data_IF_220753004377
#
_entry.id   IF_220753004377
#
_cell.length_a   1.000
_cell.length_b   1.000
_cell.length_c   1.000
_cell.angle_alpha   90.00
_cell.angle_beta   90.00
_cell.angle_gamma   90.00
#
_symmetry.space_group_name_H-M   'P 1'
#
loop_
_entity.id
_entity.type
_entity.pdbx_description
1 polymer ?
#
# COMPACT_ATOMS: atom_id res chain seq x y z
N UNK A 1 -57.98 6.51 45.55
CA UNK A 1 -59.19 7.23 44.48
C UNK A 1 -58.90 8.21 43.53
N UNK A 2 -59.06 7.75 42.21
CA UNK A 2 -58.62 8.44 41.37
C UNK A 2 -57.98 9.27 40.66
N UNK A 3 -57.40 8.93 39.35
CA UNK A 3 -56.76 9.54 38.71
C UNK A 3 -57.79 10.71 37.49
N UNK A 4 -57.53 11.29 36.59
CA UNK A 4 -55.98 11.54 36.22
C UNK A 4 -56.03 13.06 35.20
N UNK A 5 -55.03 13.68 34.95
CA UNK A 5 -54.91 13.89 33.47
C UNK A 5 -53.63 14.29 33.10
N UNK A 6 -52.26 14.66 32.37
CA UNK A 6 -52.27 15.28 31.07
C UNK A 6 -51.07 15.21 29.99
N UNK A 7 -51.24 14.19 29.24
CA UNK A 7 -50.38 14.80 27.56
C UNK A 7 -49.13 14.33 28.00
N UNK A 8 -48.85 13.68 27.15
CA UNK A 8 -47.55 12.83 26.83
C UNK A 8 -46.73 13.96 25.01
N UNK A 9 -45.74 14.24 25.30
CA UNK A 9 -44.90 14.67 24.04
C UNK A 9 -44.04 13.72 23.52
N UNK A 10 -44.28 13.15 21.84
CA UNK A 10 -43.78 12.60 21.50
C UNK A 10 -42.59 13.17 20.61
N UNK A 11 -41.20 13.03 20.99
CA UNK A 11 -40.24 13.46 20.10
C UNK A 11 -40.16 13.03 18.60
N UNK A 12 -40.02 13.38 17.81
CA UNK A 12 -39.64 12.87 16.73
C UNK A 12 -38.33 12.87 16.03
N UNK A 13 -38.05 10.94 16.38
CA UNK A 13 -36.76 10.35 15.74
C UNK A 13 -37.16 10.65 14.51
N UNK A 14 -36.35 11.27 13.21
CA UNK A 14 -36.10 11.25 11.46
C UNK A 14 -35.49 9.81 12.12
N UNK A 15 -35.87 8.36 11.85
CA UNK A 15 -35.14 7.25 10.85
C UNK A 15 -34.91 7.27 9.72
N UNK A 16 -33.93 7.74 9.20
CA UNK A 16 -33.59 7.67 7.76
C UNK A 16 -33.82 5.97 7.81
N UNK A 17 -34.30 5.61 7.18
CA UNK A 17 -34.39 4.26 6.90
C UNK A 17 -34.22 3.84 5.71
N UNK A 18 -33.17 2.84 5.92
CA UNK A 18 -32.18 2.12 5.16
C UNK A 18 -33.05 1.25 4.41
N UNK A 19 -33.86 1.67 2.88
CA UNK A 19 -34.74 0.90 2.03
C UNK A 19 -33.61 -0.15 1.40
N UNK A 20 -34.33 -1.23 1.91
CA UNK A 20 -33.34 -2.09 0.65
C UNK A 20 -34.64 -2.84 -0.41
N UNK A 21 -33.91 -2.68 -1.55
CA UNK A 21 -34.79 -2.74 -3.11
C UNK A 21 -34.07 -3.80 -3.84
N UNK A 22 -35.04 -4.85 -5.00
CA UNK A 22 -34.89 -5.29 -5.67
C UNK A 22 -34.27 -4.45 -6.78
N UNK A 23 -33.58 -4.57 -7.38
CA UNK A 23 -32.52 -3.76 -8.43
C UNK A 23 -33.61 -3.47 -9.84
N UNK A 24 -34.64 -3.49 -9.94
CA UNK A 24 -35.12 -3.73 -11.35
C UNK A 24 -34.72 -2.90 -12.90
N UNK A 25 -33.63 -2.24 -12.65
CA UNK A 25 -33.09 -1.33 -14.15
C UNK A 25 -31.89 -1.02 -13.42
N UNK A 26 -31.08 -1.75 -13.88
CA UNK A 26 -29.43 -1.56 -13.42
C UNK A 26 -28.77 -0.49 -14.04
N UNK A 27 -29.54 -0.07 -15.59
CA UNK A 27 -28.69 0.87 -16.30
C UNK A 27 -29.27 2.20 -16.13
N UNK A 28 -30.54 2.96 -15.51
CA UNK A 28 -30.95 3.61 -15.07
C UNK A 28 -30.58 4.09 -13.75
N UNK A 29 -30.24 2.86 -12.57
CA UNK A 29 -29.53 3.09 -11.44
C UNK A 29 -28.00 3.56 -11.90
N UNK A 30 -27.43 3.08 -12.65
CA UNK A 30 -25.92 3.76 -13.07
C UNK A 30 -25.70 5.30 -13.90
N UNK A 31 -27.06 5.32 -14.85
CA UNK A 31 -27.08 7.01 -15.05
C UNK A 31 -27.28 8.11 -13.98
N UNK A 32 -28.00 7.03 -13.15
CA UNK A 32 -28.85 8.79 -12.05
C UNK A 32 -27.30 8.78 -11.10
N UNK A 33 -26.64 7.69 -10.48
CA UNK A 33 -25.32 7.81 -10.07
C UNK A 33 -24.21 8.68 -10.56
N UNK A 34 -23.97 8.52 -11.68
CA UNK A 34 -23.30 9.26 -12.72
C UNK A 34 -23.39 10.74 -12.64
N UNK A 35 -25.15 11.51 -12.95
CA UNK A 35 -25.60 12.78 -12.91
C UNK A 35 -25.23 12.95 -11.57
N UNK A 36 -25.65 12.35 -10.22
CA UNK A 36 -25.45 12.83 -9.01
C UNK A 36 -24.14 13.10 -8.42
N UNK A 37 -23.05 12.02 -8.91
CA UNK A 37 -21.92 12.70 -8.93
C UNK A 37 -21.06 13.30 -9.74
N UNK A 38 -21.99 14.11 -10.98
CA UNK A 38 -20.99 15.05 -11.88
C UNK A 38 -20.09 14.29 -12.29
N UNK A 39 -19.95 13.47 -12.97
CA UNK A 39 -18.75 12.45 -13.45
C UNK A 39 -19.23 12.45 -14.90
N UNK A 40 -17.65 12.79 -15.13
CA UNK A 40 -17.59 13.07 -17.16
C UNK A 40 -16.33 11.75 -17.51
N UNK A 41 -16.82 10.79 -18.19
CA UNK A 41 -16.67 9.87 -18.79
C UNK A 41 -16.03 9.86 -20.01
N UNK A 42 -14.61 9.15 -20.04
CA UNK A 42 -14.59 9.00 -21.80
C UNK A 42 -15.69 7.73 -22.60
N UNK A 43 -16.01 7.56 -23.41
CA UNK A 43 -16.80 6.07 -23.65
C UNK A 43 -16.37 4.93 -23.30
N UNK A 44 -14.99 5.29 -23.38
CA UNK A 44 -14.46 3.59 -22.82
C UNK A 44 -14.18 3.22 -21.43
N UNK A 45 -14.41 4.48 -20.40
CA UNK A 45 -13.85 5.09 -18.94
C UNK A 45 -15.35 4.26 -18.46
N UNK A 46 -16.28 4.65 -19.29
CA UNK A 46 -18.32 4.32 -19.19
C UNK A 46 -18.13 2.99 -19.64
N UNK A 47 -18.17 2.11 -20.59
CA UNK A 47 -18.12 1.16 -20.75
C UNK A 47 -17.51 -0.17 -19.55
N UNK A 48 -16.37 0.65 -19.61
CA UNK A 48 -15.41 -0.12 -18.26
C UNK A 48 -15.90 -0.19 -17.03
N UNK A 49 -16.51 1.10 -16.63
CA UNK A 49 -17.26 1.16 -15.34
C UNK A 49 -18.41 0.26 -15.13
N UNK A 50 -19.47 0.82 -16.17
CA UNK A 50 -20.77 -0.06 -16.78
C UNK A 50 -20.59 -1.80 -16.10
N UNK A 51 -19.46 -1.95 -16.67
CA UNK A 51 -19.00 -3.41 -16.93
C UNK A 51 -18.93 -4.16 -15.50
N UNK A 52 -17.97 -3.26 -14.92
CA UNK A 52 -17.56 -3.72 -13.70
C UNK A 52 -18.63 -4.14 -12.60
N UNK A 53 -19.03 -2.53 -12.48
CA UNK A 53 -20.79 -2.29 -12.25
C UNK A 53 -21.87 -3.20 -11.88
N UNK A 54 -21.77 -3.79 -13.30
CA UNK A 54 -22.81 -4.68 -13.50
C UNK A 54 -22.51 -6.19 -12.67
N UNK A 55 -21.04 -6.40 -13.26
CA UNK A 55 -20.69 -8.16 -12.75
C UNK A 55 -21.01 -7.93 -11.52
N UNK A 56 -20.48 -6.77 -10.72
CA UNK A 56 -20.47 -6.81 -8.84
C UNK A 56 -21.84 -6.63 -8.16
N UNK A 57 -22.53 -6.10 -9.21
CA UNK A 57 -23.87 -5.77 -8.67
C UNK A 57 -24.60 -6.87 -8.78
N UNK A 58 -24.44 -7.99 -9.78
CA UNK A 58 -24.76 -9.24 -10.24
C UNK A 58 -24.59 -10.20 -8.86
N UNK A 59 -23.55 -10.06 -8.50
CA UNK A 59 -23.00 -11.13 -7.55
C UNK A 59 -22.92 -10.70 -5.98
N UNK A 60 -24.10 -9.60 -5.69
CA UNK A 60 -24.26 -9.17 -4.31
C UNK A 60 -25.91 -10.55 -4.30
N UNK A 61 -26.41 -10.62 -3.16
CA UNK A 61 -27.34 -11.38 -2.38
C UNK A 61 -28.58 -10.38 -2.72
N UNK A 62 -29.87 -11.16 -3.60
CA UNK A 62 -30.89 -10.32 -4.06
C UNK A 62 -31.40 -8.91 -3.57
N UNK A 63 -30.84 -8.51 -1.93
CA UNK A 63 -31.49 -7.38 -1.74
C UNK A 63 -30.06 -6.94 -0.85
N UNK A 64 -30.20 -5.50 -1.73
CA UNK A 64 -28.61 -4.52 -1.64
C UNK A 64 -29.35 -3.11 -1.29
N UNK A 65 -28.54 -2.81 -0.07
CA UNK A 65 -29.10 -1.36 0.15
C UNK A 65 -28.86 -0.05 -0.55
N UNK A 66 -29.75 1.07 -0.69
CA UNK A 66 -29.24 1.80 -1.74
C UNK A 66 -28.20 2.64 -1.57
N UNK A 67 -27.65 2.34 -0.30
CA UNK A 67 -25.92 3.46 0.41
C UNK A 67 -25.17 2.09 -0.05
N UNK A 68 -25.11 0.88 -0.11
CA UNK A 68 -24.16 0.14 -0.62
C UNK A 68 -23.84 0.04 -2.42
N UNK A 69 -25.45 0.01 -2.90
CA UNK A 69 -24.78 0.22 -4.46
C UNK A 69 -24.43 1.85 -5.01
N UNK A 70 -24.71 2.76 -4.48
CA UNK A 70 -23.70 3.81 -4.37
C UNK A 70 -22.44 4.04 -4.21
N UNK A 71 -21.85 3.03 -2.84
CA UNK A 71 -20.36 2.99 -2.69
C UNK A 71 -19.64 2.16 -3.60
N UNK A 72 -20.95 1.05 -3.88
CA UNK A 72 -20.62 -0.19 -5.05
C UNK A 72 -19.91 0.89 -6.50
N UNK A 73 -21.00 1.64 -6.50
CA UNK A 73 -20.45 2.50 -7.76
C UNK A 73 -19.18 3.53 -7.57
N UNK A 74 -19.19 3.76 -6.69
CA UNK A 74 -17.89 4.72 -6.28
C UNK A 74 -16.34 3.64 -6.30
N UNK A 75 -16.54 2.55 -5.66
CA UNK A 75 -15.23 1.91 -5.38
C UNK A 75 -15.28 1.04 -7.09
N UNK A 76 -16.10 0.48 -8.15
CA UNK A 76 -15.60 0.41 -9.17
C UNK A 76 -15.33 1.04 -10.28
N UNK A 77 -15.90 2.16 -9.95
CA UNK A 77 -15.20 3.33 -10.99
C UNK A 77 -13.78 2.96 -11.52
N UNK A 78 -13.50 3.77 -12.59
CA UNK A 78 -12.13 3.77 -13.34
C UNK A 78 -11.07 4.45 -12.20
N UNK A 79 -9.95 3.63 -11.77
CA UNK A 79 -8.77 4.56 -10.73
C UNK A 79 -8.08 6.05 -11.54
N UNK A 80 -8.23 6.33 -12.29
CA UNK A 80 -7.75 6.99 -13.09
C UNK A 80 -9.24 7.76 -13.80
N UNK A 81 -9.79 8.94 -14.26
CA UNK A 81 -10.53 9.55 -15.35
C UNK A 81 -9.48 10.41 -15.98
N UNK A 82 -9.83 10.70 -16.97
CA UNK A 82 -9.53 12.00 -17.80
C UNK A 82 -9.53 13.11 -17.18
N UNK A 83 -11.07 13.38 -17.20
CA UNK A 83 -11.58 14.41 -16.56
C UNK A 83 -10.73 14.89 -15.55
N UNK A 84 -10.15 14.04 -14.54
CA UNK A 84 -9.72 14.56 -13.14
C UNK A 84 -7.75 14.54 -13.77
N UNK A 85 -7.67 14.28 -14.63
CA UNK A 85 -6.21 14.04 -15.07
C UNK A 85 -6.43 15.74 -15.66
N UNK A 86 -7.29 16.18 -16.23
CA UNK A 86 -7.66 17.62 -16.88
C UNK A 86 -7.59 18.80 -16.09
N UNK A 87 -8.29 18.00 -14.77
CA UNK A 87 -8.98 19.16 -13.77
C UNK A 87 -7.32 19.09 -12.95
N UNK A 88 -6.71 18.41 -13.09
CA UNK A 88 -5.45 18.78 -11.97
C UNK A 88 -4.40 19.11 -12.80
N UNK A 89 -4.31 19.19 -13.58
CA UNK A 89 -3.02 19.58 -15.28
C UNK A 89 -3.56 20.99 -15.25
N UNK A 90 -4.91 21.70 -15.25
CA UNK A 90 -5.28 23.02 -15.32
C UNK A 90 -4.83 23.57 -14.13
N UNK A 91 -4.88 22.76 -12.70
CA UNK A 91 -4.32 24.02 -11.50
C UNK A 91 -3.10 23.62 -10.90
N UNK A 92 -2.45 22.37 -11.28
CA UNK A 92 -1.24 22.47 -10.75
C UNK A 92 0.01 22.42 -11.95
N UNK A 93 1.20 22.95 -12.00
CA UNK A 93 2.05 22.99 -13.19
C UNK A 93 3.31 22.63 -12.54
N UNK A 94 3.76 22.17 -11.32
CA UNK A 94 4.60 21.54 -10.55
C UNK A 94 5.12 20.12 -11.23
N UNK A 95 4.47 18.99 -11.68
CA UNK A 95 4.24 17.89 -12.23
C UNK A 95 3.32 17.88 -13.34
N UNK A 96 2.96 16.47 -13.90
CA UNK A 96 1.86 16.53 -15.20
C UNK A 96 1.22 15.16 -14.75
N UNK A 97 0.02 15.02 -14.90
CA UNK A 97 -0.76 13.59 -15.00
C UNK A 97 -1.04 13.45 -16.26
N UNK A 98 -1.32 12.15 -15.95
CA UNK A 98 -1.57 11.55 -17.21
C UNK A 98 -2.55 10.11 -16.72
N UNK A 99 -3.18 9.73 -17.80
CA UNK A 99 -3.78 8.63 -17.97
C UNK A 99 -3.45 6.87 -18.45
N UNK A 100 -2.48 7.67 -18.71
CA UNK A 100 -1.28 6.93 -19.70
C UNK A 100 -0.32 6.24 -18.29
N UNK A 101 -1.07 5.22 -17.53
CA UNK A 101 -0.29 4.33 -16.39
C UNK A 101 -0.76 2.80 -16.31
N UNK A 102 -0.22 2.58 -17.52
CA UNK A 102 -0.04 1.07 -17.73
C UNK A 102 -0.55 0.24 -16.26
N UNK A 103 -0.34 0.62 -15.18
CA UNK A 103 -0.17 -0.50 -13.51
C UNK A 103 -1.91 0.16 -13.61
N UNK A 104 -2.57 0.86 -13.68
CA UNK A 104 -3.65 1.91 -13.34
C UNK A 104 -5.04 1.43 -14.53
N UNK A 105 -4.23 1.27 -15.86
CA UNK A 105 -5.34 1.85 -16.86
C UNK A 105 -6.80 0.65 -16.69
N UNK A 106 -6.23 -0.58 -15.92
CA UNK A 106 -7.85 -1.33 -15.18
C UNK A 106 -8.21 -1.83 -14.01
N UNK A 107 -7.69 -0.53 -13.56
CA UNK A 107 -8.05 -0.59 -11.99
C UNK A 107 -9.13 0.15 -11.81
N UNK A 108 -9.90 -0.25 -10.72
CA UNK A 108 -11.04 0.25 -9.97
C UNK A 108 -10.55 0.70 -9.08
N UNK A 109 -10.85 1.90 -8.05
CA UNK A 109 -10.93 2.67 -7.29
C UNK A 109 -10.37 2.03 -5.93
N UNK A 110 -11.14 0.88 -6.02
CA UNK A 110 -10.77 -0.60 -5.01
C UNK A 110 -9.56 -0.84 -5.28
N UNK A 111 -9.16 -1.39 -6.42
CA UNK A 111 -7.86 -1.64 -6.53
C UNK A 111 -6.83 -1.05 -6.16
N UNK A 112 -7.40 0.55 -6.58
CA UNK A 112 -6.09 1.11 -6.46
C UNK A 112 -5.55 1.57 -4.72
N UNK A 113 -6.77 1.59 -3.98
CA UNK A 113 -7.24 2.03 -2.55
C UNK A 113 -6.35 0.76 -1.46
N UNK A 114 -6.27 -0.31 -2.17
CA UNK A 114 -5.92 -1.79 -1.73
C UNK A 114 -4.11 -1.53 -2.00
N UNK A 115 -3.59 -0.96 -2.88
CA UNK A 115 -1.98 -0.81 -2.69
C UNK A 115 -1.95 0.33 -1.88
N UNK A 116 -3.26 1.34 -0.98
CA UNK A 116 -2.77 1.41 0.14
C UNK A 116 -2.69 1.38 1.36
N UNK A 117 -1.51 0.08 1.38
CA UNK A 117 -1.75 -0.61 3.17
C UNK A 117 -1.10 -0.16 4.34
N UNK A 118 -0.71 0.77 4.01
CA UNK A 118 -0.13 1.68 5.36
C UNK A 118 -1.23 2.23 6.12
N UNK A 119 -1.53 1.51 7.50
CA UNK A 119 -2.83 1.80 8.62
C UNK A 119 -2.26 2.83 9.59
N UNK A 120 -2.88 3.84 9.56
CA UNK A 120 -3.16 5.14 10.28
C UNK A 120 -2.99 4.72 11.79
N UNK A 121 -1.17 5.38 12.29
CA UNK A 121 -1.35 5.43 13.75
C UNK A 121 -0.92 6.72 14.25
N UNK A 122 -1.24 6.90 15.58
CA UNK A 122 -1.10 8.23 16.08
C UNK A 122 1.03 8.25 16.51
N UNK A 123 1.09 9.80 16.03
CA UNK A 123 2.82 9.33 15.78
C UNK A 123 3.04 9.57 17.62
N UNK A 124 2.16 9.84 18.44
CA UNK A 124 1.80 9.59 19.69
C UNK A 124 3.08 8.40 20.52
N UNK A 125 4.18 8.72 20.86
CA UNK A 125 4.72 7.70 21.98
C UNK A 125 6.44 7.45 20.85
N UNK A 126 6.52 7.53 19.42
CA UNK A 126 7.32 7.74 19.15
C UNK A 126 8.72 8.76 19.52
N UNK A 127 9.90 8.42 19.71
CA UNK A 127 11.00 8.93 19.73
C UNK A 127 11.32 10.13 19.20
N UNK A 128 11.34 11.32 19.04
CA UNK A 128 12.28 12.47 18.10
C UNK A 128 13.64 12.54 17.91
N UNK A 129 14.25 12.19 16.89
CA UNK A 129 15.43 11.72 16.27
C UNK A 129 15.65 13.24 15.95
N UNK A 130 16.73 14.05 16.83
CA UNK A 130 17.26 15.43 16.81
C UNK A 130 18.85 15.13 16.60
N UNK A 131 19.38 16.22 15.73
CA UNK A 131 20.70 16.41 15.23
C UNK A 131 21.17 18.28 15.71
N UNK A 132 22.41 17.61 16.40
CA UNK A 132 23.12 19.09 16.66
C UNK A 132 22.96 20.48 15.87
N UNK A 133 22.39 21.64 15.82
CA UNK A 133 22.43 22.52 14.74
C UNK A 133 23.65 22.75 13.79
N UNK A 134 25.15 22.16 14.33
CA UNK A 134 26.38 22.52 13.81
C UNK A 134 26.01 21.16 12.79
N UNK A 135 26.05 19.89 12.71
CA UNK A 135 25.66 18.77 11.90
C UNK A 135 24.69 19.30 10.84
N UNK A 136 23.79 20.20 11.05
CA UNK A 136 22.58 20.70 9.93
C UNK A 136 23.15 22.15 9.08
N UNK A 137 24.68 22.23 9.27
CA UNK A 137 24.87 23.70 8.82
C UNK A 137 25.61 23.71 7.26
N UNK A 138 25.68 22.66 6.77
CA UNK A 138 26.03 22.17 5.47
C UNK A 138 25.64 20.77 4.66
N UNK A 139 24.06 20.77 4.42
CA UNK A 139 22.99 20.11 4.14
C UNK A 139 23.34 20.43 2.47
N UNK A 140 23.25 19.76 1.70
CA UNK A 140 23.17 19.78 -0.20
C UNK A 140 21.85 20.26 -0.38
N UNK A 141 22.21 20.98 -1.35
CA UNK A 141 20.91 20.94 -2.03
C UNK A 141 20.12 20.44 -2.79
N UNK A 142 20.62 19.11 -3.25
CA UNK A 142 20.64 18.21 -3.93
C UNK A 142 21.40 16.68 -3.43
N UNK A 143 20.51 15.97 -3.05
CA UNK A 143 20.99 14.78 -2.89
C UNK A 143 20.94 13.18 -3.40
N UNK A 144 21.75 12.51 -3.94
CA UNK A 144 20.78 11.05 -4.20
C UNK A 144 21.83 9.69 -3.66
N UNK A 145 20.85 9.27 -3.10
CA UNK A 145 21.82 8.21 -2.43
C UNK A 145 22.37 7.08 -3.40
N UNK A 146 22.04 6.88 -4.85
CA UNK A 146 22.40 6.26 -5.77
C UNK A 146 23.55 6.19 -5.85
N UNK A 147 24.39 8.08 -6.23
CA UNK A 147 25.67 8.63 -6.49
C UNK A 147 26.31 8.54 -4.80
N UNK A 148 25.51 8.45 -4.04
CA UNK A 148 26.63 9.35 -2.80
C UNK A 148 26.89 8.01 -2.50
N UNK A 149 26.64 6.64 -2.39
CA UNK A 149 26.34 4.78 -2.05
C UNK A 149 26.95 4.22 -3.28
N UNK A 150 27.63 4.38 -4.04
CA UNK A 150 28.00 3.96 -5.17
C UNK A 150 27.97 2.62 -5.04
N UNK A 151 29.07 1.79 -4.22
CA UNK A 151 28.56 0.12 -3.65
C UNK A 151 27.09 -0.23 -3.60
N UNK A 152 26.52 0.37 -3.06
CA UNK A 152 25.08 0.13 -2.72
C UNK A 152 24.04 0.67 -4.29
N UNK A 153 24.24 1.29 -4.82
CA UNK A 153 23.74 1.32 -6.03
C UNK A 153 22.63 0.63 -6.64
N UNK A 154 23.21 -0.33 -6.78
CA UNK A 154 22.18 -1.51 -7.19
C UNK A 154 21.07 -1.54 -5.99
N UNK A 155 21.60 -1.61 -4.65
CA UNK A 155 20.73 -2.00 -3.26
C UNK A 155 19.28 -0.91 -3.69
N UNK A 156 19.88 -0.22 -3.25
CA UNK A 156 19.03 1.92 -3.60
C UNK A 156 18.26 1.59 -4.59
N UNK A 157 18.98 1.38 -5.86
CA UNK A 157 18.35 1.90 -6.92
C UNK A 157 17.05 0.67 -7.35
N UNK A 158 17.10 -0.30 -6.53
CA UNK A 158 16.28 -1.44 -6.76
C UNK A 158 14.47 -1.16 -6.50
N UNK A 159 13.82 -1.10 -7.32
CA UNK A 159 12.29 -0.67 -7.19
C UNK A 159 11.77 -2.06 -7.31
N UNK A 160 10.48 -2.30 -6.01
CA UNK A 160 10.33 -3.67 -5.97
C UNK A 160 8.82 -2.98 -6.27
N UNK A 161 7.96 -4.16 -6.39
CA UNK A 161 6.85 -5.08 -6.05
C UNK A 161 5.42 -5.41 -5.48
N UNK A 162 5.08 -4.43 -4.94
CA UNK A 162 4.23 -5.59 -3.81
C UNK A 162 2.88 -6.18 -4.79
N UNK A 163 2.67 -6.03 -5.83
CA UNK A 163 1.93 -7.08 -6.37
C UNK A 163 0.43 -6.55 -6.35
N UNK A 164 -0.92 -7.02 -6.31
CA UNK A 164 -2.17 -7.17 -5.46
C UNK A 164 -2.23 -7.24 -3.73
N UNK A 165 -1.25 -6.64 -3.35
CA UNK A 165 -1.24 -6.64 -1.52
C UNK A 165 -0.95 -5.13 -0.95
N UNK A 166 -1.87 -5.18 0.30
CA UNK A 166 -1.64 -3.89 0.74
C UNK A 166 -0.53 -3.55 1.49
N UNK A 167 0.78 -4.66 1.07
CA UNK A 167 2.04 -4.70 1.82
C UNK A 167 3.13 -3.46 2.10
N UNK A 168 2.63 -2.24 1.32
CA UNK A 168 3.59 -1.30 1.48
C UNK A 168 4.44 -1.00 2.55
N UNK A 169 3.47 -1.31 3.60
CA UNK A 169 3.61 -1.33 5.27
C UNK A 169 4.95 -1.91 5.57
N UNK A 170 5.13 -2.75 4.68
CA UNK A 170 6.33 -4.27 5.27
C UNK A 170 7.24 -3.72 4.33
N UNK A 171 7.18 -3.30 2.61
CA UNK A 171 8.18 -2.92 1.94
C UNK A 171 8.97 -1.54 1.51
N UNK A 172 8.49 -0.63 2.64
CA UNK A 172 9.25 0.45 2.99
C UNK A 172 10.15 0.37 4.18
N UNK A 173 9.70 0.10 4.88
CA UNK A 173 10.97 -0.07 6.14
C UNK A 173 12.07 -1.79 5.98
N UNK A 174 11.41 -2.56 5.31
CA UNK A 174 12.58 -3.22 4.60
C UNK A 174 13.61 -2.80 3.72
N UNK A 175 13.24 -2.09 2.91
CA UNK A 175 13.98 -1.96 1.71
C UNK A 175 14.87 -0.56 2.70
N UNK A 176 14.33 0.48 2.98
CA UNK A 176 14.82 1.29 3.86
C UNK A 176 16.24 0.12 4.85
N UNK A 177 15.92 -0.53 5.32
CA UNK A 177 16.62 -1.18 6.32
C UNK A 177 17.89 -1.91 5.90
N UNK A 178 17.67 -2.75 4.25
CA UNK A 178 18.00 -3.14 3.39
C UNK A 178 19.25 -2.34 3.35
N UNK A 179 19.18 -0.98 2.24
CA UNK A 179 20.17 0.13 2.30
C UNK A 179 21.01 0.46 2.63
N UNK A 180 20.25 0.94 4.00
CA UNK A 180 21.45 1.13 5.69
C UNK A 180 21.99 0.31 5.87
N UNK A 181 21.76 -1.01 5.66
CA UNK A 181 22.53 -2.17 5.95
C UNK A 181 23.55 -2.32 5.15
N UNK A 182 23.39 -2.45 3.45
CA UNK A 182 24.25 -2.31 2.41
C UNK A 182 25.52 -0.90 2.57
N UNK A 183 25.07 0.18 2.92
CA UNK A 183 25.90 1.42 3.48
C UNK A 183 27.09 1.14 4.65
N UNK A 184 26.01 0.09 5.72
CA UNK A 184 26.80 0.06 6.59
C UNK A 184 27.96 -0.62 6.64
N UNK A 185 27.20 -1.54 6.14
CA UNK A 185 28.16 -2.84 5.26
C UNK A 185 29.61 -2.51 4.69
N UNK A 186 29.71 -1.20 4.29
CA UNK A 186 30.40 -0.95 2.94
C UNK A 186 30.33 -1.33 1.77
N UNK A 187 29.15 -1.81 1.71
CA UNK A 187 28.41 -2.51 0.20
C UNK A 187 28.99 -4.47 0.45
N UNK A 188 29.33 -4.72 1.71
CA UNK A 188 29.48 -6.14 1.48
C UNK A 188 28.30 -7.11 1.47
N UNK A 189 27.07 -6.35 2.08
CA UNK A 189 26.18 -6.78 2.10
C UNK A 189 24.83 -6.45 1.02
N UNK A 190 24.93 -7.17 -0.37
CA UNK A 190 24.21 -6.42 -1.19
C UNK A 190 22.73 -7.44 -1.18
N UNK A 191 22.76 -8.63 -0.65
CA UNK A 191 21.14 -9.09 -0.75
C UNK A 191 20.02 -8.56 -0.39
N UNK A 192 18.92 -9.02 -0.95
CA UNK A 192 17.48 -7.92 -0.72
C UNK A 192 16.94 -9.06 0.50
N UNK A 193 16.78 -8.04 1.40
CA UNK A 193 15.92 -8.69 2.58
C UNK A 193 14.25 -8.62 2.32
N UNK A 194 13.87 -9.90 2.81
CA UNK A 194 12.20 -10.20 2.67
C UNK A 194 11.07 -9.25 3.39
N UNK A 195 10.56 -8.84 2.54
CA UNK A 195 9.60 -7.93 2.47
C UNK A 195 8.00 -8.77 2.45
N UNK A 196 8.18 -10.28 1.96
CA UNK A 196 7.54 -11.44 2.09
C UNK A 196 7.46 -12.02 3.51
N UNK A 197 8.62 -12.18 4.05
CA UNK A 197 8.33 -12.60 5.60
C UNK A 197 7.84 -11.45 6.52
N UNK A 198 8.15 -10.14 6.14
CA UNK A 198 8.15 -8.99 6.82
C UNK A 198 6.01 -8.80 6.67
N UNK A 199 5.46 -9.32 5.87
CA UNK A 199 4.51 -8.88 5.43
C UNK A 199 3.44 -9.91 5.86
N UNK A 200 4.20 -11.16 6.40
CA UNK A 200 3.57 -12.85 7.08
C UNK A 200 4.01 -12.98 8.58
N UNK A 201 4.77 -12.70 8.86
CA UNK A 201 5.47 -12.42 10.21
C UNK A 201 5.37 -11.48 11.03
N UNK A 202 5.42 -10.33 10.68
CA UNK A 202 5.22 -9.33 11.23
C UNK A 202 4.00 -8.81 11.98
N UNK A 203 3.83 -8.76 13.62
CA UNK A 203 2.46 -8.65 14.24
C UNK A 203 1.69 -7.36 13.50
N UNK A 204 0.94 -7.64 12.24
CA UNK A 204 -0.02 -6.64 11.50
C UNK A 204 -0.83 -7.43 10.68
N UNK A 205 -1.74 -6.87 10.08
CA UNK A 205 -3.01 -7.55 9.06
C UNK A 205 -2.52 -7.78 7.81
N UNK A 206 -0.94 -7.88 7.65
CA UNK A 206 -0.44 -8.76 6.02
C UNK A 206 -0.83 -7.64 4.83
N UNK A 207 -1.46 -8.37 3.96
CA UNK A 207 -2.15 -7.73 2.73
C UNK A 207 -3.68 -6.78 2.91
N UNK A 208 -3.86 -7.19 4.55
CA UNK A 208 -4.88 -5.74 4.54
C UNK A 208 -4.46 -4.73 5.29
N UNK A 209 -3.41 -3.98 4.79
CA UNK A 209 -2.48 -3.40 5.49
C UNK A 209 -1.69 -3.59 7.14
N UNK A 210 -0.97 -2.38 7.50
CA UNK A 210 0.10 -2.43 8.35
C UNK A 210 0.33 -1.24 9.00
N UNK A 211 0.86 -1.51 10.47
CA UNK A 211 1.60 -0.51 10.93
C UNK A 211 3.48 -0.29 10.51
N UNK A 212 4.01 0.71 9.92
CA UNK A 212 5.17 1.05 9.61
C UNK A 212 5.83 0.41 10.74
N UNK A 213 5.50 1.23 12.38
CA UNK A 213 6.11 0.98 13.61
C UNK A 213 6.25 -0.20 13.94
N UNK A 214 5.04 -1.40 13.55
CA UNK A 214 5.32 -2.79 13.69
C UNK A 214 6.70 -3.30 13.06
N UNK A 215 6.54 -2.67 11.66
CA UNK A 215 7.77 -3.24 10.80
C UNK A 215 8.99 -3.20 11.49
N UNK A 216 9.59 -1.98 11.82
CA UNK A 216 11.14 -1.51 12.81
C UNK A 216 10.71 -2.24 13.70
N UNK A 217 9.77 -2.57 14.73
CA UNK A 217 9.94 -2.99 16.07
C UNK A 217 10.07 -4.57 15.34
N UNK A 218 9.66 -5.23 14.39
CA UNK A 218 10.19 -6.39 14.17
C UNK A 218 11.53 -6.61 13.69
N UNK A 219 11.92 -5.44 12.77
CA UNK A 219 13.35 -5.79 12.19
C UNK A 219 14.38 -6.04 13.92
N UNK A 220 14.43 -4.86 14.79
CA UNK A 220 14.98 -5.21 16.13
C UNK A 220 14.33 -6.38 16.65
N UNK A 221 13.77 -6.48 16.96
CA UNK A 221 12.96 -8.25 18.14
C UNK A 221 13.50 -9.84 17.01
N UNK A 222 12.78 -9.54 16.01
CA UNK A 222 12.94 -10.73 15.48
C UNK A 222 14.10 -10.99 14.24
N UNK A 223 14.61 -9.45 13.60
CA UNK A 223 15.03 -9.65 12.62
C UNK A 223 14.25 -10.26 11.40
N UNK A 224 15.14 -10.18 10.55
CA UNK A 224 14.46 -10.09 9.40
C UNK A 224 15.35 -11.29 8.10
N UNK A 225 15.10 -12.14 7.53
CA UNK A 225 15.89 -13.22 6.31
C UNK A 225 15.83 -12.24 5.21
N UNK A 226 17.03 -12.57 4.69
CA UNK A 226 17.21 -12.67 2.79
C UNK A 226 15.67 -12.83 1.90
N UNK A 227 15.24 -12.67 1.09
CA UNK A 227 14.24 -12.36 0.22
C UNK A 227 14.19 -11.79 -1.11
N UNK A 228 14.15 -11.74 -2.09
CA UNK A 228 14.23 -11.28 -3.43
C UNK A 228 12.83 -11.08 -3.61
N UNK A 229 12.39 -10.38 -5.05
CA UNK A 229 11.02 -10.23 -5.76
C UNK A 229 10.93 -11.59 -5.55
N UNK A 230 9.63 -11.87 -6.27
CA UNK A 230 8.99 -13.03 -6.95
C UNK A 230 9.67 -13.72 -7.91
N UNK A 231 9.82 -15.08 -7.37
CA UNK A 231 10.55 -15.84 -8.53
C UNK A 231 9.66 -17.17 -8.67
N UNK A 232 8.99 -18.06 -9.52
CA UNK A 232 9.22 -19.30 -9.54
C UNK A 232 9.33 -20.28 -8.27
N UNK A 233 8.90 -21.36 -7.96
CA UNK A 233 9.98 -22.18 -7.33
C UNK A 233 10.64 -22.87 -8.13
N UNK A 234 10.34 -23.26 -9.22
CA UNK A 234 11.52 -24.10 -9.85
C UNK A 234 12.76 -23.04 -10.68
N UNK A 235 11.86 -21.84 -10.30
CA UNK A 235 13.22 -21.12 -11.34
C UNK A 235 13.84 -20.44 -9.98
N UNK A 236 13.77 -20.37 -8.65
CA UNK A 236 14.60 -20.13 -7.82
C UNK A 236 16.08 -20.92 -7.82
N UNK A 237 16.62 -19.88 -7.42
CA UNK A 237 18.07 -19.97 -7.07
C UNK A 237 18.92 -19.39 -5.88
N UNK A 238 20.33 -19.78 -5.59
CA UNK A 238 20.42 -19.12 -4.14
C UNK A 238 20.25 -17.90 -3.67
N UNK A 239 20.57 -16.81 -4.82
CA UNK A 239 21.01 -15.84 -4.99
C UNK A 239 19.56 -15.19 -5.08
N UNK A 240 18.47 -15.78 -4.74
CA UNK A 240 16.84 -15.34 -4.32
C UNK A 240 16.85 -15.07 -2.77
N UNK A 241 17.70 -15.63 -2.44
CA UNK A 241 17.52 -15.29 -0.87
C UNK A 241 16.44 -16.15 0.00
N UNK A 242 16.82 -16.66 1.34
CA UNK A 242 16.05 -17.66 2.37
C UNK A 242 14.44 -17.38 2.06
N UNK A 243 13.45 -16.37 1.69
CA UNK A 243 12.00 -16.10 1.09
C UNK A 243 11.92 -14.49 0.32
N UNK A 244 11.82 -15.26 -0.84
CA UNK A 244 11.81 -14.66 -1.96
C UNK A 244 10.20 -14.68 -2.00
N UNK A 245 9.60 -13.01 -2.36
CA UNK A 245 8.06 -12.55 -2.45
C UNK A 245 7.03 -13.15 -2.91
N UNK A 246 6.13 -13.48 -2.33
CA UNK A 246 5.34 -14.78 -2.55
C UNK A 246 4.36 -14.51 -3.38
N UNK A 247 4.12 -13.31 -4.06
CA UNK A 247 3.08 -12.76 -4.87
C UNK A 247 3.86 -11.62 -6.34
N UNK A 248 3.35 -12.55 -7.67
CA UNK A 248 4.07 -12.57 -8.62
C UNK A 248 3.23 -11.21 -9.56
N UNK A 249 3.54 -10.07 -10.11
CA UNK A 249 3.32 -9.05 -10.39
C UNK A 249 1.92 -9.34 -11.56
N UNK A 250 0.77 -8.93 -10.98
CA UNK A 250 -0.53 -9.26 -12.11
C UNK A 250 -1.10 -7.81 -12.42
N UNK A 251 -2.49 -7.93 -13.42
CA UNK A 251 -3.26 -7.31 -13.92
C UNK A 251 -4.23 -7.27 -13.16
N UNK A 252 -5.06 -6.60 -12.99
CA UNK A 252 -6.72 -6.44 -13.02
C UNK A 252 -7.33 -6.55 -13.22
N UNK A 253 -8.79 -6.77 -13.78
CA UNK A 253 -9.72 -6.96 -15.05
C UNK A 253 -9.73 -6.40 -16.46
N UNK A 254 -8.14 -6.51 -16.73
CA UNK A 254 -7.92 -6.98 -18.19
C UNK A 254 -7.17 -8.28 -18.57
N UNK A 255 -7.04 -8.32 -20.42
CA UNK A 255 -6.23 -9.05 -20.90
C UNK A 255 -4.69 -8.26 -20.95
N UNK A 256 -3.67 -8.29 -19.78
CA UNK A 256 -2.60 -7.90 -19.97
C UNK A 256 -1.67 -9.04 -20.87
N UNK A 257 -0.93 -8.66 -21.90
CA UNK A 257 0.15 -9.35 -22.46
C UNK A 257 1.56 -9.20 -21.69
N UNK A 258 1.74 -8.10 -20.97
CA UNK A 258 2.83 -8.86 -19.94
C UNK A 258 2.99 -9.39 -18.56
N UNK A 259 1.41 -9.08 -18.09
CA UNK A 259 0.98 -9.85 -16.67
C UNK A 259 -0.14 -10.85 -16.90
N UNK A 260 0.18 -12.03 -15.66
CA UNK A 260 -1.00 -12.74 -15.40
C UNK A 260 -2.25 -11.57 -14.84
N UNK A 261 -3.34 -12.34 -14.78
CA UNK A 261 -4.84 -11.79 -14.28
C UNK A 261 -4.47 -11.96 -12.74
N UNK A 262 -4.87 -11.06 -12.09
CA UNK A 262 -4.39 -11.27 -10.19
C UNK A 262 -5.53 -12.25 -10.05
N UNK A 263 -5.48 -13.10 -8.98
CA UNK A 263 -6.32 -13.97 -8.42
C UNK A 263 -7.27 -13.09 -7.56
N UNK A 264 -8.78 -12.80 -7.99
CA UNK A 264 -9.32 -11.99 -7.45
C UNK A 264 -8.92 -10.41 -7.13
N UNK A 265 -9.56 -9.56 -6.00
CA UNK A 265 -9.46 -8.74 -5.40
C UNK A 265 -8.02 -8.05 -5.12
N UNK A 266 -7.72 -9.27 -4.11
CA UNK A 266 -6.43 -9.25 -3.48
C UNK A 266 -5.97 -10.26 -2.71
N UNK A 267 -4.38 -10.40 -2.89
CA UNK A 267 -3.87 -11.86 -2.27
C UNK A 267 -4.18 -12.06 -0.86
N UNK A 268 -4.89 -12.69 -0.61
CA UNK A 268 -4.57 -13.48 0.84
C UNK A 268 -3.16 -13.46 1.78
N UNK A 269 -2.87 -13.07 2.91
CA UNK A 269 -1.67 -12.80 3.18
C UNK A 269 -1.22 -14.15 3.78
N UNK A 270 0.14 -14.45 3.24
CA UNK A 270 0.80 -15.89 3.74
C UNK A 270 0.64 -16.00 5.01
N UNK A 271 0.50 -17.45 5.11
CA UNK A 271 1.35 -17.50 6.80
C UNK A 271 2.10 -17.76 6.47
N UNK A 272 3.13 -16.98 8.20
CA UNK A 272 4.34 -17.30 8.60
C UNK A 272 4.88 -18.23 8.83
N UNK A 273 5.82 -18.73 7.57
CA UNK A 273 6.37 -20.01 7.71
C UNK A 273 7.41 -20.17 8.79
N UNK A 274 8.09 -21.16 9.12
CA UNK A 274 9.14 -21.38 10.25
C UNK A 274 10.45 -21.81 9.39
N UNK A 275 10.61 -22.37 7.95
CA UNK A 275 11.55 -22.57 6.67
C UNK A 275 11.83 -21.28 6.14
N UNK A 276 12.60 -21.37 4.97
CA UNK A 276 13.08 -20.64 3.99
C UNK A 276 12.13 -21.17 2.93
N UNK A 277 11.18 -20.49 1.89
CA UNK A 277 10.73 -21.09 1.00
C UNK A 277 11.42 -21.28 -0.43
N UNK A 278 12.24 -20.64 0.12
CA UNK A 278 13.76 -20.73 -1.21
C UNK A 278 14.70 -22.12 -0.67
N UNK A 279 14.29 -23.52 -1.25
CA UNK A 279 14.40 -24.85 -1.06
C UNK A 279 16.12 -25.07 -1.22
N UNK A 280 16.23 -23.97 -2.77
CA UNK A 280 17.61 -23.94 -2.81
C UNK A 280 19.01 -22.94 -1.84
N UNK A 281 18.34 -22.22 -0.85
CA UNK A 281 19.25 -21.14 0.03
C UNK A 281 19.42 -22.30 0.74
N UNK A 282 20.88 -21.95 0.87
CA UNK A 282 21.90 -23.08 1.92
C UNK A 282 21.73 -22.78 3.58
N UNK A 283 21.44 -21.75 3.48
CA UNK A 283 21.02 -21.43 4.99
C UNK A 283 19.66 -21.23 5.87
N UNK A 284 19.74 -21.90 6.86
CA UNK A 284 18.28 -21.63 7.43
C UNK A 284 18.14 -20.30 7.64
N UNK A 285 16.55 -20.48 7.60
CA UNK A 285 16.03 -18.69 8.19
C UNK A 285 16.35 -18.76 9.23
N UNK A 286 16.76 -19.32 10.46
CA UNK A 286 17.10 -18.96 11.84
C UNK A 286 18.89 -18.48 11.95
N UNK A 287 19.79 -18.79 10.87
CA UNK A 287 21.00 -18.45 10.90
C UNK A 287 21.03 -17.25 9.87
N UNK A 288 20.00 -17.22 8.52
CA UNK A 288 20.07 -15.55 7.39
C UNK A 288 19.55 -14.58 8.75
N UNK A 289 19.27 -14.82 9.99
CA UNK A 289 18.62 -13.02 10.70
C UNK A 289 19.49 -12.17 10.78
N UNK A 290 18.65 -11.06 10.40
CA UNK A 290 19.13 -9.64 9.87
C UNK A 290 18.65 -8.83 11.26
N UNK A 291 19.48 -7.89 11.86
CA UNK A 291 18.55 -7.54 12.89
C UNK A 291 18.91 -5.89 13.02
N UNK A 292 18.22 -5.13 12.98
CA UNK A 292 18.52 -3.54 13.60
C UNK A 292 18.68 -2.94 14.95
N UNK A 293 19.76 -2.63 14.93
CA UNK A 293 20.70 -2.17 16.42
C UNK A 293 20.24 -1.43 16.94
N UNK A 294 19.10 -0.49 16.59
CA UNK A 294 18.28 0.41 17.36
C UNK A 294 17.02 -0.14 18.02
N UNK A 295 16.70 -0.35 19.33
CA UNK A 295 15.79 -0.80 20.16
C UNK A 295 14.74 -0.07 19.82
N UNK A 296 14.54 1.02 19.46
CA UNK A 296 13.16 1.31 18.88
C UNK A 296 12.81 2.37 17.93
N UNK A 297 12.06 2.12 17.07
CA UNK A 297 11.70 3.36 16.11
C UNK A 297 11.68 4.50 16.06
N UNK A 298 12.21 5.77 15.56
CA UNK A 298 12.28 7.03 15.69
C UNK A 298 11.24 7.54 14.53
N UNK A 299 10.97 9.03 14.78
CA UNK A 299 10.53 10.02 13.77
C UNK A 299 11.68 11.67 13.81
N UNK A 300 12.04 11.55 12.75
CA UNK A 300 12.69 12.63 12.61
C UNK A 300 11.83 14.23 13.27
N UNK A 301 12.27 15.03 13.81
CA UNK A 301 12.07 16.43 14.63
C UNK A 301 12.12 17.54 13.16
N UNK A 302 12.37 17.10 12.13
CA UNK A 302 11.94 18.52 11.19
C UNK A 302 12.60 17.50 9.54
N UNK A 303 12.55 18.56 8.51
CA UNK A 303 13.04 18.25 7.27
C UNK A 303 14.62 17.92 7.40
N UNK A 304 15.54 18.84 8.39
CA UNK A 304 16.74 18.79 7.76
C UNK A 304 17.11 17.40 8.77
N UNK A 305 16.74 17.12 10.05
CA UNK A 305 17.19 16.18 10.41
C UNK A 305 17.21 14.57 9.87
N UNK A 306 15.89 14.46 8.75
CA UNK A 306 15.79 13.50 7.70
C UNK A 306 16.67 14.05 6.75
N UNK A 307 16.97 14.77 6.33
CA UNK A 307 18.23 15.40 5.11
C UNK A 307 19.39 14.65 5.89
N UNK A 308 20.11 15.06 7.11
CA UNK A 308 20.89 14.70 7.43
C UNK A 308 21.45 13.54 7.70
N UNK A 309 20.36 12.40 8.42
CA UNK A 309 20.13 10.88 8.31
C UNK A 309 20.57 10.70 7.01
N UNK A 310 19.42 11.07 5.96
CA UNK A 310 20.01 10.43 4.86
C UNK A 310 21.08 10.44 3.74
N UNK A 311 21.49 11.36 4.27
CA UNK A 311 23.47 11.72 3.65
C UNK A 311 24.00 10.75 4.91
N UNK A 312 23.67 10.29 5.98
CA UNK A 312 24.34 9.83 6.77
C UNK A 312 24.54 8.50 6.91
N UNK A 313 23.31 7.91 7.07
CA UNK A 313 22.95 6.60 6.98
C UNK A 313 22.22 6.08 5.40
N UNK A 314 21.78 6.72 4.62
CA UNK A 314 20.83 6.18 4.18
C UNK A 314 19.48 6.65 3.65
N UNK A 315 18.63 6.11 2.72
CA UNK A 315 17.22 6.40 2.54
C UNK A 315 16.07 6.04 3.69
N UNK A 316 15.17 6.76 3.94
CA UNK A 316 14.44 6.29 5.34
C UNK A 316 12.84 6.08 4.98
N UNK A 317 12.53 5.70 5.44
CA UNK A 317 11.10 5.58 5.31
C UNK A 317 9.94 6.63 5.69
N UNK A 318 9.04 7.47 4.89
CA UNK A 318 8.32 8.24 4.96
C UNK A 318 6.74 7.85 4.78
N UNK A 319 5.99 8.41 5.42
CA UNK A 319 4.73 8.16 5.71
C UNK A 319 4.24 9.72 4.60
N UNK A 320 2.69 9.56 3.94
CA UNK A 320 2.39 10.17 3.09
C UNK A 320 1.71 11.42 3.96
N UNK A 321 1.51 11.46 4.79
CA UNK A 321 0.93 12.19 5.97
C UNK A 321 1.40 13.36 6.62
N UNK A 322 1.32 14.62 6.61
CA UNK A 322 2.32 15.88 6.99
C UNK A 322 2.76 15.46 8.16
N UNK A 323 3.62 16.07 8.99
CA UNK A 323 4.55 16.42 10.11
C UNK A 323 3.23 17.29 10.71
#
# INVERSE_FOLDING_TARGET
MVHPLFVASIGLWLLCGTSVFAIRDLKSTFEDLKDQKGLVYTPEEEAQHLARFEEELKAQAEFISTEDVAELYEETRPAIMQSFVDEINSKQKTWTASIEQGRFESFSLRDAKRLCGTLREAASGLTKKVYAPEELKDLPTDFDARSEFPKCSGVIGHIRDQSACGSCWAFGPTEAYNDRLCIKSDGKFTALLSAGEMNACAPSFGCGGGYPRAAWTWLHDAGIATGGDNVTRHDMTEADGCWPYDFAPCAHHVKSTKYPSCQGESHSTPGCAQLCHNGKYPISLEEDRHFMAEESPHQYSGVNDAKISIQTDGPVRRDPYPF
#
